data_IF_152317671282
#
_entry.id   IF_152317671282
#
_cell.length_a   1.000
_cell.length_b   1.000
_cell.length_c   1.000
_cell.angle_alpha   90.00
_cell.angle_beta   90.00
_cell.angle_gamma   90.00
#
_symmetry.space_group_name_H-M   'P 1'
#
loop_
_entity.id
_entity.type
_entity.pdbx_description
1 polymer ?
#
# COMPACT_ATOMS: atom_id res chain seq x y z
N UNK A 1 -16.63 -8.59 -8.53
CA UNK A 1 -16.28 -8.22 -7.05
C UNK A 1 -15.35 -7.99 -6.25
N UNK A 2 -14.85 -6.94 -5.42
CA UNK A 2 -13.86 -6.86 -5.05
C UNK A 2 -14.00 -6.89 -3.61
N UNK A 3 -13.24 -8.10 -3.25
CA UNK A 3 -13.09 -8.76 -2.03
C UNK A 3 -12.10 -7.90 -1.22
N UNK A 4 -12.70 -7.33 -0.10
CA UNK A 4 -11.97 -6.88 1.28
C UNK A 4 -11.49 -8.10 2.05
N UNK A 5 -10.30 -7.56 2.30
CA UNK A 5 -9.80 -8.03 3.76
C UNK A 5 -10.65 -7.66 4.96
N UNK A 6 -11.02 -9.15 5.59
CA UNK A 6 -11.85 -8.28 7.04
C UNK A 6 -10.81 -9.36 8.00
N UNK A 7 -10.07 -8.30 9.16
CA UNK A 7 -9.62 -8.33 10.23
C UNK A 7 -10.22 -8.05 11.22
N UNK A 8 -9.80 -8.20 12.38
CA UNK A 8 -9.87 -7.84 13.51
C UNK A 8 -8.97 -6.14 14.11
N UNK A 9 -9.80 -5.23 13.96
CA UNK A 9 -9.07 -3.99 13.75
C UNK A 9 -9.02 -3.75 15.75
N UNK A 10 -7.66 -2.98 15.90
CA UNK A 10 -7.40 -2.68 17.42
C UNK A 10 -7.85 -1.44 17.41
N UNK A 11 -8.52 -0.58 18.49
CA UNK A 11 -8.77 0.28 18.57
C UNK A 11 -7.35 1.27 18.09
N UNK A 12 -6.24 1.05 18.13
CA UNK A 12 -5.25 1.82 17.73
C UNK A 12 -5.37 2.35 16.14
N UNK A 13 -5.58 0.99 15.17
CA UNK A 13 -6.40 0.78 14.15
C UNK A 13 -6.66 2.05 13.33
N UNK A 14 -8.01 1.99 14.20
CA UNK A 14 -9.26 3.02 14.06
C UNK A 14 -8.84 4.36 14.11
N UNK A 15 -7.93 4.48 15.42
CA UNK A 15 -7.65 5.93 15.47
C UNK A 15 -6.45 6.59 14.67
N UNK A 16 -5.46 5.48 14.09
CA UNK A 16 -4.71 5.50 12.93
C UNK A 16 -5.59 6.13 11.99
N UNK A 17 -6.45 5.72 11.31
CA UNK A 17 -7.28 5.34 9.85
C UNK A 17 -7.69 7.21 10.32
N UNK A 18 -8.77 7.25 11.09
CA UNK A 18 -9.24 8.99 11.62
C UNK A 18 -8.10 9.90 11.49
N UNK A 19 -7.21 9.24 12.37
CA UNK A 19 -6.04 10.66 12.13
C UNK A 19 -5.30 10.89 10.86
N UNK A 20 -5.20 10.07 10.14
CA UNK A 20 -4.93 9.81 8.87
C UNK A 20 -5.74 10.99 7.73
N UNK A 21 -7.20 10.67 8.05
CA UNK A 21 -8.08 11.28 7.62
C UNK A 21 -8.08 13.02 8.07
N UNK A 22 -7.99 13.05 9.64
CA UNK A 22 -8.26 14.09 9.83
C UNK A 22 -7.12 15.23 9.10
N UNK A 23 -6.01 14.58 9.09
CA UNK A 23 -4.64 15.68 8.33
C UNK A 23 -4.79 15.80 7.35
N UNK A 24 -5.27 14.70 6.42
CA UNK A 24 -5.40 15.01 4.71
C UNK A 24 -6.29 15.86 4.48
N UNK A 25 -7.44 15.88 5.14
CA UNK A 25 -8.47 16.99 4.95
C UNK A 25 -8.48 18.22 4.98
N UNK A 26 -7.31 18.32 6.48
CA UNK A 26 -6.94 19.91 6.80
C UNK A 26 -6.08 20.59 6.21
N UNK A 27 -5.17 19.82 5.33
CA UNK A 27 -4.19 19.81 4.19
C UNK A 27 -5.05 20.32 3.04
N UNK A 28 -6.11 19.92 2.65
CA UNK A 28 -7.11 19.97 1.43
C UNK A 28 -7.61 21.25 1.73
N UNK A 29 -8.32 21.80 3.46
CA UNK A 29 -9.14 22.35 4.04
C UNK A 29 -8.48 23.77 3.87
N UNK A 30 -6.96 23.99 4.70
CA UNK A 30 -6.00 24.65 4.60
C UNK A 30 -5.60 25.38 2.71
N UNK A 31 -5.37 24.54 2.61
CA UNK A 31 -4.93 24.85 0.79
C UNK A 31 -6.40 25.73 0.00
N UNK A 32 -7.47 25.46 0.14
CA UNK A 32 -8.49 25.91 -0.51
C UNK A 32 -8.89 27.12 0.42
N UNK A 33 -8.36 27.73 1.48
CA UNK A 33 -8.37 28.67 2.01
C UNK A 33 -7.29 29.64 1.75
N UNK A 34 -6.04 29.28 1.78
CA UNK A 34 -5.10 29.99 1.00
C UNK A 34 -5.34 30.38 -0.48
N UNK A 35 -6.07 29.42 -1.24
CA UNK A 35 -6.07 29.75 -2.69
C UNK A 35 -6.92 30.73 -3.04
N UNK A 36 -7.76 31.06 -1.99
CA UNK A 36 -8.44 31.89 -1.84
C UNK A 36 -8.50 33.40 -1.53
N UNK A 37 -7.23 33.70 -0.60
CA UNK A 37 -6.53 34.91 -0.30
C UNK A 37 -5.36 35.70 -1.05
N UNK A 38 -4.76 34.34 -1.92
CA UNK A 38 -4.06 34.37 -2.94
C UNK A 38 -4.42 35.40 -4.13
N UNK A 39 -4.24 36.77 -4.19
CA UNK A 39 -4.73 37.42 -5.51
C UNK A 39 -3.56 37.00 -6.68
N UNK A 40 -4.63 37.16 -7.66
CA UNK A 40 -4.21 36.33 -9.47
C UNK A 40 -2.87 37.87 -9.30
N UNK A 41 -1.83 37.02 -9.46
CA UNK A 41 -0.85 38.28 -9.90
C UNK A 41 0.33 37.05 -10.02
N UNK A 42 1.01 37.28 -11.65
CA UNK A 42 1.79 36.40 -12.12
C UNK A 42 2.91 36.31 -11.33
N UNK A 43 3.16 37.31 -10.13
CA UNK A 43 4.20 36.82 -9.13
C UNK A 43 3.88 35.45 -8.38
N UNK A 44 2.52 35.10 -8.14
CA UNK A 44 2.14 34.13 -7.38
C UNK A 44 2.24 32.36 -7.89
N UNK A 45 2.83 32.69 -9.12
CA UNK A 45 2.10 30.94 -10.10
C UNK A 45 2.80 30.25 -8.99
N UNK A 46 4.30 30.19 -8.28
CA UNK A 46 4.75 29.28 -7.22
C UNK A 46 3.90 28.77 -6.26
N UNK A 47 3.09 29.98 -5.56
CA UNK A 47 2.24 29.43 -4.67
C UNK A 47 0.89 28.95 -5.02
N UNK A 48 0.69 29.10 -6.05
CA UNK A 48 -0.89 28.23 -6.84
C UNK A 48 -0.22 26.81 -7.09
N UNK A 49 1.07 26.52 -7.66
CA UNK A 49 1.27 25.34 -8.10
C UNK A 49 1.64 24.66 -6.82
N UNK A 50 2.35 24.94 -5.62
CA UNK A 50 2.36 24.25 -4.70
C UNK A 50 1.09 23.53 -4.19
N UNK A 51 0.15 24.44 -4.11
CA UNK A 51 -1.16 24.46 -3.40
C UNK A 51 -1.87 23.36 -3.88
N UNK A 52 -2.20 23.54 -5.21
CA UNK A 52 -3.00 22.37 -5.98
C UNK A 52 -1.97 21.02 -5.99
N UNK A 53 -0.56 21.24 -6.36
CA UNK A 53 0.22 20.45 -5.61
C UNK A 53 -0.26 19.33 -4.25
N UNK A 54 -0.45 19.98 -3.57
CA UNK A 54 -0.70 19.57 -2.03
C UNK A 54 -2.01 18.94 -1.73
N UNK A 55 -3.15 19.79 -2.73
CA UNK A 55 -4.07 19.14 -2.79
C UNK A 55 -4.27 17.47 -3.54
N UNK A 56 -3.99 17.68 -4.67
CA UNK A 56 -4.03 16.34 -4.96
C UNK A 56 -3.10 15.32 -4.39
N UNK A 57 -2.09 15.84 -4.13
CA UNK A 57 -1.10 14.57 -3.14
C UNK A 57 -2.03 14.50 -1.85
N UNK A 58 -2.76 15.16 -1.39
CA UNK A 58 -3.74 14.84 -0.32
C UNK A 58 -4.78 13.80 -0.47
N UNK A 59 -5.72 14.23 -1.59
CA UNK A 59 -6.90 13.76 -2.19
C UNK A 59 -6.20 11.82 -3.38
N UNK A 60 -4.41 11.66 -3.45
CA UNK A 60 -3.77 10.47 -3.75
C UNK A 60 -3.92 9.69 -2.47
N UNK A 61 -3.56 10.03 -1.56
CA UNK A 61 -3.11 9.56 -0.05
C UNK A 61 -4.21 8.96 0.51
N UNK A 62 -5.55 9.98 0.73
CA UNK A 62 -6.88 9.35 1.08
C UNK A 62 -7.43 8.17 -0.11
N UNK A 63 -6.89 8.03 -1.23
CA UNK A 63 -7.45 7.15 -2.19
C UNK A 63 -6.79 6.13 -1.55
N UNK A 64 -5.41 6.26 -1.75
CA UNK A 64 -4.42 4.87 -0.94
C UNK A 64 -4.98 4.43 0.43
N UNK A 65 -5.40 5.22 1.39
CA UNK A 65 -5.68 4.37 2.41
C UNK A 65 -6.88 4.00 2.37
N UNK A 66 -7.85 4.39 1.68
CA UNK A 66 -9.25 3.79 1.40
C UNK A 66 -9.14 2.30 0.19
N UNK A 67 -8.52 2.31 -0.49
CA UNK A 67 -7.78 1.16 -1.10
C UNK A 67 -7.25 -0.02 -0.60
N UNK A 68 -6.43 0.56 0.41
CA UNK A 68 -5.30 -0.35 1.13
C UNK A 68 -6.39 -2.25 1.61
N UNK A 69 -7.40 -1.92 2.15
CA UNK A 69 -8.18 -3.12 2.03
C UNK A 69 -8.71 -3.94 1.23
N UNK A 70 -8.80 -3.64 -0.03
CA UNK A 70 -9.19 -4.45 -0.92
C UNK A 70 -8.32 -5.03 -1.29
N UNK A 71 -8.03 -6.08 -1.94
CA UNK A 71 -7.62 -7.18 -2.54
C UNK A 71 -7.93 -7.02 -4.05
N UNK A 72 -6.47 -7.14 -4.53
CA UNK A 72 -5.88 -7.03 -5.92
C UNK A 72 -5.95 -8.37 -6.22
N UNK A 73 -6.42 -8.80 -7.88
CA UNK A 73 -6.50 -9.65 -8.29
C UNK A 73 -5.41 -9.75 -9.86
N UNK A 74 -4.65 -10.91 -9.48
CA UNK A 74 -3.78 -11.24 -10.58
C UNK A 74 -4.30 -12.61 -11.15
N UNK A 75 -4.40 -12.87 -12.49
CA UNK A 75 -4.44 -14.01 -13.00
C UNK A 75 -3.30 -14.46 -13.63
N UNK A 76 -3.36 -15.82 -13.28
CA UNK A 76 -2.06 -16.72 -13.41
C UNK A 76 -2.80 -18.28 -14.33
N UNK A 77 -1.57 -19.03 -15.27
CA UNK A 77 -1.53 -20.06 -15.96
C UNK A 77 -1.24 -21.20 -15.82
N UNK A 78 -0.21 -21.10 -14.66
CA UNK A 78 0.57 -22.35 -13.80
C UNK A 78 -0.68 -22.94 -13.22
N UNK A 79 0.17 -24.10 -12.45
CA UNK A 79 -0.36 -24.58 -11.28
C UNK A 79 -0.68 -23.74 -10.23
N UNK A 80 -1.23 -24.04 -9.34
CA UNK A 80 -1.62 -23.33 -8.19
C UNK A 80 0.03 -23.85 -7.48
N UNK A 81 0.37 -25.25 -7.28
CA UNK A 81 1.42 -25.25 -6.23
C UNK A 81 2.79 -24.67 -6.96
N UNK A 82 2.93 -24.61 -8.49
CA UNK A 82 3.95 -24.09 -8.55
C UNK A 82 4.28 -22.30 -8.94
N UNK A 83 2.89 -21.49 -8.42
CA UNK A 83 2.45 -20.28 -8.12
C UNK A 83 3.04 -20.10 -6.93
N UNK A 84 2.71 -21.12 -5.60
CA UNK A 84 2.76 -20.99 -4.63
C UNK A 84 4.19 -20.95 -4.42
N UNK A 85 5.36 -21.90 -5.05
CA UNK A 85 6.46 -22.19 -4.81
C UNK A 85 7.20 -21.07 -5.74
N UNK A 86 7.28 -20.38 -6.59
CA UNK A 86 7.25 -19.16 -7.17
C UNK A 86 7.43 -18.01 -6.22
N UNK A 87 5.93 -17.64 -5.50
CA UNK A 87 6.25 -17.08 -4.65
C UNK A 87 7.18 -16.82 -3.60
N UNK A 88 7.36 -18.13 -2.80
CA UNK A 88 8.31 -18.66 -1.74
C UNK A 88 9.78 -18.08 -1.95
N UNK A 89 9.87 -19.02 -3.36
CA UNK A 89 11.70 -18.23 -3.77
C UNK A 89 11.43 -16.83 -3.91
N UNK A 90 10.72 -16.16 -4.83
CA UNK A 90 10.59 -14.58 -4.54
C UNK A 90 10.72 -14.19 -3.23
N UNK A 91 10.26 -14.46 -2.44
CA UNK A 91 9.92 -14.21 -1.31
C UNK A 91 11.57 -14.65 -0.54
N UNK A 92 12.49 -15.63 -0.76
CA UNK A 92 13.48 -15.72 -0.09
C UNK A 92 14.87 -14.89 -0.88
N UNK A 93 14.39 -14.94 -2.04
CA UNK A 93 15.43 -13.62 -2.99
C UNK A 93 15.57 -12.42 -2.51
N UNK A 94 14.52 -12.05 -2.17
CA UNK A 94 14.23 -10.10 -1.17
C UNK A 94 14.51 -10.58 -0.03
N UNK A 95 15.14 -11.11 0.26
CA UNK A 95 14.87 -11.52 2.08
C UNK A 95 13.42 -10.75 2.78
N UNK A 96 12.45 -11.07 2.47
CA UNK A 96 11.25 -11.38 2.80
C UNK A 96 10.97 -12.41 4.33
N UNK A 97 10.75 -11.67 5.04
CA UNK A 97 10.39 -12.27 6.44
C UNK A 97 8.95 -13.52 6.29
N UNK A 98 8.73 -14.84 5.64
CA UNK A 98 7.40 -15.24 5.87
C UNK A 98 7.02 -15.74 7.30
N UNK A 99 5.76 -15.02 7.59
CA UNK A 99 5.31 -15.11 9.02
C UNK A 99 4.28 -16.03 9.10
N UNK A 100 3.52 -16.26 7.94
CA UNK A 100 2.31 -17.44 8.21
C UNK A 100 2.66 -18.14 6.59
N UNK A 101 2.23 -19.40 6.55
CA UNK A 101 2.08 -20.19 5.24
C UNK A 101 0.93 -21.24 5.51
N UNK A 102 -0.32 -20.77 5.14
CA UNK A 102 -1.26 -22.15 4.79
C UNK A 102 -1.57 -22.35 3.66
N UNK A 103 -2.55 -23.33 3.78
CA UNK A 103 -2.96 -24.30 2.19
C UNK A 103 -2.96 -23.08 0.96
N UNK A 104 -3.76 -22.02 1.18
CA UNK A 104 -3.93 -20.88 0.06
C UNK A 104 -3.42 -19.43 1.02
N UNK A 105 -3.04 -19.37 1.67
CA UNK A 105 -2.71 -17.76 2.36
C UNK A 105 -0.79 -18.04 2.67
N UNK A 106 -0.26 -17.17 2.24
CA UNK A 106 1.22 -16.23 2.67
C UNK A 106 0.79 -15.19 3.18
N UNK A 107 1.67 -15.05 4.07
CA UNK A 107 2.06 -13.45 4.52
C UNK A 107 3.86 -13.73 4.65
N UNK A 108 3.71 -12.24 3.59
CA UNK A 108 5.54 -11.85 3.15
C UNK A 108 5.54 -10.72 4.06
N UNK A 109 6.31 -10.66 5.18
CA UNK A 109 6.99 -9.45 5.66
C UNK A 109 7.98 -8.63 5.02
N UNK A 110 8.13 -7.99 4.55
CA UNK A 110 9.35 -6.79 4.15
C UNK A 110 10.52 -6.42 4.80
N UNK A 111 11.46 -6.75 4.77
CA UNK A 111 12.76 -6.53 5.48
C UNK A 111 12.56 -4.59 5.84
N UNK A 112 13.01 -4.15 7.34
CA UNK A 112 12.98 -3.16 7.52
C UNK A 112 14.30 -2.50 6.87
N UNK A 113 14.44 -1.35 6.18
CA UNK A 113 15.69 -0.93 5.85
C UNK A 113 16.09 -0.25 7.05
N UNK A 114 16.88 -0.50 7.98
CA UNK A 114 18.22 0.06 8.46
C UNK A 114 17.95 1.70 8.67
N UNK A 115 18.14 1.83 7.33
CA UNK A 115 18.28 3.26 6.92
C UNK A 115 16.79 4.20 7.33
N UNK A 116 15.95 3.59 8.00
CA UNK A 116 14.43 4.48 8.19
C UNK A 116 14.88 5.33 9.72
N UNK A 117 15.24 7.08 8.88
CA UNK A 117 15.30 7.90 9.66
C UNK A 117 14.09 8.08 10.76
N UNK A 118 14.17 7.34 12.32
CA UNK A 118 13.70 7.17 13.61
C UNK A 118 12.40 7.50 13.82
N UNK A 119 11.55 7.43 12.95
CA UNK A 119 10.23 7.19 12.65
C UNK A 119 9.60 5.26 13.06
N UNK A 120 9.57 4.86 14.07
CA UNK A 120 9.00 3.65 14.29
C UNK A 120 9.51 2.78 13.12
N UNK A 121 9.85 0.74 13.50
CA UNK A 121 9.76 -0.38 12.77
C UNK A 121 8.27 -0.58 11.84
N UNK A 122 7.97 0.60 10.63
CA UNK A 122 7.08 -0.50 10.22
C UNK A 122 7.97 -1.37 9.46
N UNK A 123 6.28 -2.55 9.59
CA UNK A 123 6.95 -3.80 8.80
C UNK A 123 5.62 -3.26 7.83
N UNK A 124 6.16 -4.04 6.69
CA UNK A 124 5.13 -4.17 5.67
C UNK A 124 4.55 -5.36 5.12
N UNK A 125 3.49 -5.82 5.15
CA UNK A 125 3.13 -6.82 5.84
C UNK A 125 2.04 -7.35 4.00
N UNK A 126 2.85 -8.04 2.97
CA UNK A 126 1.85 -8.81 1.75
C UNK A 126 1.13 -10.01 2.64
N UNK A 127 -0.06 -9.81 2.12
CA UNK A 127 -1.17 -10.59 2.60
C UNK A 127 -1.45 -11.30 1.08
N UNK A 128 -1.23 -12.48 0.56
CA UNK A 128 -1.43 -13.21 -0.59
C UNK A 128 -2.30 -14.58 -0.39
N UNK A 129 -3.32 -14.50 -1.23
CA UNK A 129 -4.54 -15.84 -1.19
C UNK A 129 -4.27 -16.29 -2.31
N UNK A 130 -3.73 -17.41 -2.93
CA UNK A 130 -3.75 -18.32 -4.37
C UNK A 130 -4.60 -19.17 -4.04
N UNK A 131 -5.60 -18.57 -4.98
CA UNK A 131 -6.85 -19.88 -5.53
C UNK A 131 -5.92 -20.65 -7.08
N UNK A 132 -6.75 -21.27 -7.69
CA UNK A 132 -6.42 -22.07 -9.15
C UNK A 132 -6.15 -21.19 -9.67
N UNK A 133 -6.60 -20.30 -10.28
CA UNK A 133 -6.33 -20.01 -11.02
C UNK A 133 -6.38 -18.14 -11.27
N UNK A 134 -5.87 -17.57 -9.60
CA UNK A 134 -6.12 -16.81 -10.01
C UNK A 134 -5.15 -15.92 -8.19
N UNK A 135 -4.46 -15.34 -8.07
CA UNK A 135 -4.28 -14.78 -7.02
C UNK A 135 -4.60 -13.67 -6.32
N UNK A 136 -4.91 -13.44 -5.14
CA UNK A 136 -5.75 -12.09 -4.24
C UNK A 136 -4.56 -11.34 -3.41
N UNK A 137 -4.24 -10.48 -3.68
CA UNK A 137 -3.19 -10.00 -2.47
C UNK A 137 -3.52 -8.11 -1.88
N UNK A 138 -3.04 -7.90 -1.05
CA UNK A 138 -3.00 -6.53 -0.63
C UNK A 138 -1.70 -6.61 0.11
N UNK A 139 -1.24 -5.24 0.54
CA UNK A 139 -0.43 -4.69 1.12
C UNK A 139 -0.46 -3.98 2.21
N UNK A 140 -0.66 -4.01 3.17
CA UNK A 140 -0.58 -3.35 4.89
C UNK A 140 0.70 -2.74 5.41
N UNK A 141 0.87 -1.67 5.74
CA UNK A 141 1.80 -1.40 7.04
C UNK A 141 0.90 -1.57 8.45
N UNK A 142 1.84 -2.50 9.36
CA UNK A 142 1.66 -3.09 10.49
C UNK A 142 2.73 -1.59 11.63
N UNK A 143 1.95 -1.02 12.50
CA UNK A 143 3.23 -0.76 13.59
C UNK A 143 2.24 -0.06 14.52
N UNK A 144 2.89 0.15 15.36
CA UNK A 144 2.69 0.81 17.09
C UNK A 144 2.12 2.46 16.88
N UNK A 145 2.53 2.97 15.81
CA UNK A 145 1.93 4.46 15.78
C UNK A 145 1.34 4.76 14.27
N UNK A 146 1.52 5.95 13.98
CA UNK A 146 0.91 7.01 12.74
C UNK A 146 1.14 6.24 11.44
N UNK A 147 0.82 4.86 11.18
CA UNK A 147 0.46 4.06 9.41
C UNK A 147 0.59 4.94 8.37
N UNK A 148 1.25 5.97 7.68
CA UNK A 148 1.23 6.64 6.87
C UNK A 148 0.70 5.42 5.41
N UNK A 149 0.02 5.73 4.73
CA UNK A 149 -0.99 4.71 3.83
C UNK A 149 0.36 4.07 2.72
N UNK A 150 0.09 2.72 2.26
CA UNK A 150 1.00 2.27 1.27
C UNK A 150 0.71 2.86 -0.33
N UNK A 151 1.61 3.85 0.00
CA UNK A 151 1.19 4.31 -2.11
C UNK A 151 1.90 3.79 -3.19
N UNK A 152 2.85 3.77 -3.59
CA UNK A 152 3.08 3.31 -4.35
C UNK A 152 3.90 1.52 -4.45
N UNK A 153 4.22 1.47 -3.26
CA UNK A 153 4.48 0.03 -2.75
C UNK A 153 3.47 -1.39 -3.39
N UNK A 154 2.62 -1.19 -3.30
CA UNK A 154 1.30 -1.91 -3.57
C UNK A 154 1.40 -1.80 -5.25
N UNK A 155 1.68 -0.90 -5.97
CA UNK A 155 1.85 -0.76 -7.77
C UNK A 155 3.04 -1.84 -7.94
N UNK A 156 4.60 -1.61 -7.45
CA UNK A 156 5.32 -1.98 -7.87
C UNK A 156 5.45 -3.90 -7.25
N UNK A 157 4.79 -4.76 -5.90
CA UNK A 157 4.35 -5.62 -5.73
C UNK A 157 3.59 -6.07 -6.73
N UNK A 158 2.57 -5.49 -7.36
CA UNK A 158 1.67 -6.17 -8.18
C UNK A 158 2.28 -6.07 -9.28
N UNK A 159 3.64 -5.37 -10.29
CA UNK A 159 4.37 -5.72 -11.25
C UNK A 159 5.20 -6.99 -11.10
N UNK A 160 5.76 -6.71 -9.45
CA UNK A 160 6.39 -8.13 -9.22
C UNK A 160 5.65 -9.38 -9.69
N UNK A 161 4.67 -9.38 -8.70
CA UNK A 161 4.01 -10.54 -8.70
C UNK A 161 3.35 -11.17 -10.39
N UNK A 162 3.01 -10.43 -10.45
CA UNK A 162 2.91 -10.46 -12.02
C UNK A 162 4.14 -11.08 -13.30
N UNK A 163 5.48 -10.35 -12.88
CA UNK A 163 6.59 -10.65 -13.10
C UNK A 163 6.76 -12.37 -13.37
N UNK A 164 6.45 -12.84 -12.69
CA UNK A 164 7.14 -14.04 -11.57
C UNK A 164 6.26 -14.96 -11.97
N UNK A 165 4.74 -14.72 -11.99
CA UNK A 165 3.60 -15.71 -12.60
C UNK A 165 3.27 -15.70 -14.09
N UNK A 166 4.25 -14.84 -14.93
CA UNK A 166 4.22 -14.70 -16.11
C UNK A 166 5.39 -15.79 -16.85
N UNK A 167 6.49 -15.61 -15.68
CA UNK A 167 7.67 -16.47 -16.45
C UNK A 167 7.49 -17.77 -17.27
N UNK A 168 7.93 -18.22 -18.19
CA UNK A 168 8.01 -19.56 -18.54
C UNK A 168 8.73 -20.37 -17.31
N UNK A 169 8.76 -21.41 -17.25
CA UNK A 169 10.01 -22.34 -17.19
C UNK A 169 10.60 -22.42 -17.73
N UNK A 170 11.71 -22.46 -17.90
CA UNK A 170 13.07 -22.59 -18.83
C UNK A 170 13.67 -23.45 -18.46
#
# INVERSE_FOLDING_TARGET
QNKKLVFEENWFDKLDTITNYLIFFAFIFFSILCLKEIKSSPNNFLEYFILIFVIIFSLYVLFCKLSEKYLKRIKFSIHKEDAKQRILDYAKKNNYRISKIANNLIFLNQPTDSSNLGFGNYEKTTFIFIEDNYLLFTLMKEGFRLNPPVLFSQYIINLELKKILKRKTT
#
